data_IF_755048004174
#
_entry.id   IF_755048004174
#
_cell.length_a   1.000
_cell.length_b   1.000
_cell.length_c   1.000
_cell.angle_alpha   90.00
_cell.angle_beta   90.00
_cell.angle_gamma   90.00
#
_symmetry.space_group_name_H-M   'P 1'
#
loop_
_entity.id
_entity.type
_entity.pdbx_description
1 polymer ?
#
# COMPACT_ATOMS: atom_id res chain seq x y z
N UNK A 1 -9.15 -20.82 29.72
CA UNK A 1 -8.41 -21.47 28.61
C UNK A 1 -8.31 -20.35 27.61
N UNK A 2 -7.39 -20.35 26.82
CA UNK A 2 -6.70 -19.15 25.74
C UNK A 2 -7.15 -19.31 24.15
N UNK A 3 -7.13 -18.67 23.40
CA UNK A 3 -6.65 -18.82 22.10
C UNK A 3 -5.98 -17.75 21.44
N UNK A 4 -5.08 -18.50 20.82
CA UNK A 4 -3.93 -17.23 20.14
C UNK A 4 -4.00 -17.84 18.50
N UNK A 5 -4.42 -16.48 17.75
CA UNK A 5 -4.32 -16.37 16.58
C UNK A 5 -3.05 -15.43 16.13
N UNK A 6 -2.25 -15.62 15.12
CA UNK A 6 -1.39 -14.94 14.32
C UNK A 6 -1.71 -14.73 12.60
N UNK A 7 -1.49 -13.44 12.52
CA UNK A 7 -2.04 -12.92 11.11
C UNK A 7 -0.86 -12.51 10.56
N UNK A 8 0.05 -13.00 9.28
CA UNK A 8 1.02 -12.79 8.64
C UNK A 8 0.33 -12.25 7.34
N UNK A 9 0.34 -11.17 6.97
CA UNK A 9 -0.13 -10.26 5.70
C UNK A 9 1.19 -11.38 4.46
N UNK A 10 0.78 -11.52 3.09
CA UNK A 10 1.33 -12.76 2.41
C UNK A 10 1.09 -11.35 1.10
N UNK A 11 0.42 -10.56 0.85
CA UNK A 11 0.03 -9.67 -0.23
C UNK A 11 -0.85 -8.62 0.24
N UNK A 12 -0.10 -7.96 -0.11
CA UNK A 12 -0.82 -5.99 -0.51
C UNK A 12 -1.11 -5.76 -1.94
N UNK A 13 -2.59 -5.54 -2.01
CA UNK A 13 -2.93 -4.55 -3.02
C UNK A 13 -3.10 -3.52 -3.08
N UNK A 14 -2.54 -2.01 -3.83
CA UNK A 14 -3.18 -1.10 -3.60
C UNK A 14 -4.11 -0.58 -5.30
N UNK A 15 -4.98 -0.38 -4.92
CA UNK A 15 -5.36 0.77 -6.31
C UNK A 15 -5.25 2.27 -5.79
N UNK A 16 -4.90 2.76 -6.43
CA UNK A 16 -4.22 3.93 -5.94
C UNK A 16 -5.13 5.30 -6.71
N UNK A 17 -6.31 5.42 -7.24
CA UNK A 17 -7.38 5.96 -7.95
C UNK A 17 -7.49 6.47 -8.76
N UNK A 18 -6.53 6.79 -9.58
CA UNK A 18 -5.77 6.82 -11.06
C UNK A 18 -5.55 5.85 -12.47
N UNK A 19 -6.72 4.59 -12.04
CA UNK A 19 -6.29 3.66 -13.02
C UNK A 19 -5.24 2.62 -12.87
N UNK A 20 -4.16 3.17 -12.13
CA UNK A 20 -3.11 2.06 -11.51
C UNK A 20 -3.25 1.06 -10.68
N UNK A 21 -2.53 0.27 -10.41
CA UNK A 21 -2.44 -1.05 -9.68
C UNK A 21 -1.23 -1.46 -9.57
N UNK A 22 -0.56 -1.70 -8.31
CA UNK A 22 0.60 -2.12 -7.46
C UNK A 22 0.47 -3.27 -6.88
N UNK A 23 0.90 -4.07 -6.72
CA UNK A 23 0.73 -5.64 -5.75
C UNK A 23 2.66 -6.11 -5.20
N UNK A 24 2.41 -5.54 -4.09
CA UNK A 24 3.53 -5.87 -3.29
C UNK A 24 3.30 -6.85 -2.44
N UNK A 25 4.36 -8.31 -2.50
CA UNK A 25 4.52 -9.31 -1.51
C UNK A 25 5.70 -9.19 -0.60
N UNK A 26 5.01 -10.00 0.31
CA UNK A 26 5.99 -9.63 1.89
C UNK A 26 5.61 -7.83 2.65
N UNK A 27 6.17 -7.85 3.98
CA UNK A 27 6.47 -6.57 4.29
C UNK A 27 6.75 -5.55 3.70
N UNK A 28 7.45 -5.28 2.63
CA UNK A 28 8.20 -4.60 2.12
C UNK A 28 9.14 -4.17 2.72
N UNK A 29 10.13 -3.01 2.09
CA UNK A 29 11.21 -2.34 3.39
C UNK A 29 10.56 -1.15 3.96
N UNK A 30 11.33 -1.78 5.41
CA UNK A 30 11.22 -0.85 6.53
C UNK A 30 11.66 1.08 5.75
N UNK A 31 10.42 1.95 5.68
CA UNK A 31 10.93 2.96 5.70
C UNK A 31 12.27 3.89 6.59
N UNK A 32 13.54 4.13 6.55
CA UNK A 32 14.45 5.17 6.98
C UNK A 32 14.47 6.29 7.40
N UNK A 33 14.61 6.98 8.31
CA UNK A 33 15.02 8.83 8.11
C UNK A 33 16.43 8.56 6.79
N UNK A 34 16.52 9.63 6.24
CA UNK A 34 17.21 9.75 4.84
C UNK A 34 17.12 9.04 3.53
N UNK A 35 16.19 8.53 3.86
CA UNK A 35 15.54 7.70 2.24
C UNK A 35 14.99 8.94 1.22
N UNK A 36 16.27 9.04 0.11
CA UNK A 36 15.62 10.19 -0.85
C UNK A 36 14.07 9.86 -1.48
N UNK A 37 13.63 11.09 -0.95
CA UNK A 37 11.81 10.75 -1.33
C UNK A 37 11.52 10.95 -3.04
N UNK A 38 12.87 11.24 -4.12
CA UNK A 38 12.55 10.83 -5.39
C UNK A 38 12.96 9.53 -5.60
N UNK A 39 13.50 8.78 -5.12
CA UNK A 39 13.92 7.79 -5.65
C UNK A 39 12.57 6.27 -5.22
N UNK A 40 11.90 6.00 -6.40
CA UNK A 40 11.19 4.90 -6.17
C UNK A 40 11.31 4.08 -4.90
N UNK A 41 10.27 3.58 -4.49
CA UNK A 41 10.38 2.86 -3.28
C UNK A 41 10.99 1.49 -3.73
N UNK A 42 12.01 0.85 -3.13
CA UNK A 42 12.69 -0.12 -4.02
C UNK A 42 11.53 -2.09 -4.01
N UNK A 43 11.06 -2.11 -2.98
CA UNK A 43 10.11 -3.38 -2.92
C UNK A 43 8.97 -2.52 -3.48
N UNK A 44 8.16 -1.69 -3.38
CA UNK A 44 7.11 -1.24 -3.66
C UNK A 44 6.93 0.05 -3.37
N UNK A 45 6.97 0.65 -4.74
CA UNK A 45 6.38 1.90 -4.69
C UNK A 45 5.49 2.41 -6.09
N UNK A 46 4.68 3.27 -6.15
CA UNK A 46 3.14 3.51 -6.63
C UNK A 46 3.84 5.25 -6.79
N UNK A 47 4.09 5.77 -8.14
CA UNK A 47 4.35 7.36 -8.72
C UNK A 47 2.73 7.44 -9.24
N UNK A 48 2.31 8.89 -8.90
CA UNK A 48 1.23 9.10 -9.54
C UNK A 48 1.31 10.23 -10.61
N UNK A 49 1.75 10.16 -12.10
CA UNK A 49 1.88 10.66 -12.77
C UNK A 49 0.56 11.96 -13.13
N UNK A 50 -0.01 12.08 -12.65
CA UNK A 50 -0.94 13.15 -12.70
C UNK A 50 -1.54 13.73 -11.51
N UNK A 51 -1.61 14.81 -11.33
CA UNK A 51 -2.37 15.50 -9.96
C UNK A 51 -3.90 15.22 -9.57
N UNK A 52 -4.34 15.42 -8.33
CA UNK A 52 -5.38 14.57 -8.25
C UNK A 52 -6.82 15.80 -8.29
N UNK A 53 -6.13 16.79 -9.06
CA UNK A 53 -7.52 18.39 -9.34
C UNK A 53 -8.42 18.29 -10.17
N UNK A 54 -8.15 16.68 -11.45
CA UNK A 54 -9.11 16.79 -12.27
C UNK A 54 -10.49 15.55 -11.35
N UNK A 55 -10.05 15.00 -10.46
CA UNK A 55 -11.26 13.98 -9.65
C UNK A 55 -11.76 14.39 -9.06
N UNK A 56 -12.99 14.33 -9.14
CA UNK A 56 -14.24 14.46 -7.59
C UNK A 56 -13.24 15.03 -6.23
N UNK A 57 -13.81 16.42 -6.14
CA UNK A 57 -13.28 16.56 -4.64
C UNK A 57 -12.05 16.71 -4.45
N UNK A 58 -11.01 16.86 -6.03
CA UNK A 58 -9.75 16.80 -5.79
C UNK A 58 -8.72 15.86 -5.41
N UNK A 59 -9.49 14.75 -5.31
CA UNK A 59 -8.28 13.90 -4.67
C UNK A 59 -8.42 12.37 -5.31
N UNK A 60 -7.65 11.75 -4.98
CA UNK A 60 -7.53 10.24 -5.54
C UNK A 60 -8.05 9.08 -4.30
N UNK A 61 -8.93 8.21 -4.81
CA UNK A 61 -9.45 7.26 -3.53
C UNK A 61 -8.12 6.17 -3.57
N UNK A 62 -7.60 5.93 -2.38
CA UNK A 62 -6.47 4.65 -2.50
C UNK A 62 -7.68 3.29 -1.75
N UNK A 63 -7.18 2.64 -2.12
CA UNK A 63 -7.80 1.17 -1.51
C UNK A 63 -6.43 0.50 -1.41
N UNK A 64 -6.45 -0.20 0.09
CA UNK A 64 -5.55 -0.98 0.52
C UNK A 64 -6.38 -2.36 0.56
N UNK A 65 -6.05 -3.41 -0.30
CA UNK A 65 -6.62 -4.84 0.14
C UNK A 65 -5.36 -5.63 0.34
N UNK A 66 -5.08 -6.31 1.67
CA UNK A 66 -4.42 -7.15 2.22
C UNK A 66 -4.74 -8.65 2.57
N UNK A 67 -4.11 -9.71 2.09
CA UNK A 67 -4.44 -11.08 1.95
C UNK A 67 -3.59 -11.15 3.19
N UNK A 68 -4.03 -12.12 4.64
CA UNK A 68 -3.15 -12.48 5.28
C UNK A 68 -3.46 -14.19 5.70
N UNK A 69 -2.06 -14.37 6.08
CA UNK A 69 -1.98 -16.01 6.72
C UNK A 69 -2.37 -16.02 7.68
N UNK A 70 -3.75 -16.81 8.59
CA UNK A 70 -4.01 -16.89 9.99
C UNK A 70 -3.59 -17.80 10.38
N UNK A 71 -3.20 -18.30 11.09
CA UNK A 71 -2.70 -19.72 12.73
C UNK A 71 -3.29 -19.16 13.56
N UNK A 72 -4.02 -20.27 14.28
CA UNK A 72 -4.36 -20.48 15.46
C UNK A 72 -4.21 -21.53 16.02
N UNK A 73 -4.33 -21.54 17.63
CA UNK A 73 -4.20 -22.63 19.19
C UNK A 73 -4.89 -22.46 19.99
N UNK A 74 -5.28 -23.64 20.50
CA UNK A 74 -6.19 -23.25 21.93
C UNK A 74 -6.76 -24.33 22.11
N UNK A 75 -7.11 -24.45 23.86
CA UNK A 75 -7.76 -25.49 23.84
C UNK A 75 -7.49 -26.96 23.53
N UNK A 76 -6.62 -27.25 23.00
CA UNK A 76 -5.54 -28.53 22.61
C UNK A 76 -6.19 -28.85 21.12
N UNK A 77 -6.05 -27.58 20.45
CA UNK A 77 -6.40 -27.55 19.01
C UNK A 77 -6.27 -26.28 18.41
N UNK A 78 -5.80 -26.73 16.88
CA UNK A 78 -5.00 -25.84 16.35
C UNK A 78 -5.22 -25.86 14.77
N UNK A 79 -5.48 -25.20 14.02
CA UNK A 79 -5.74 -24.65 12.17
C UNK A 79 -5.44 -22.94 11.94
N UNK A 80 -5.56 -23.32 10.59
CA UNK A 80 -5.46 -22.50 9.58
C UNK A 80 -6.58 -21.46 9.14
N UNK A 81 -7.35 -19.99 9.40
CA UNK A 81 -8.24 -19.80 9.07
C UNK A 81 -8.11 -19.84 7.37
N UNK A 82 -9.27 -20.18 6.56
CA UNK A 82 -9.29 -19.92 4.91
C UNK A 82 -9.03 -18.74 4.60
N UNK A 83 -8.30 -18.37 3.33
CA UNK A 83 -8.02 -16.94 2.80
C UNK A 83 -9.07 -15.77 3.42
N UNK A 84 -8.27 -14.95 4.25
CA UNK A 84 -8.65 -13.96 4.76
C UNK A 84 -8.36 -12.83 4.06
N UNK A 85 -9.38 -11.84 3.58
CA UNK A 85 -8.43 -10.71 3.03
C UNK A 85 -9.68 -9.62 4.23
N UNK A 86 -8.62 -8.52 4.25
CA UNK A 86 -9.36 -7.33 4.71
C UNK A 86 -8.91 -6.00 3.63
N UNK A 87 -9.56 -4.82 3.81
CA UNK A 87 -9.65 -3.64 2.62
C UNK A 87 -10.03 -2.17 3.72
N UNK A 88 -8.68 -1.25 3.44
CA UNK A 88 -8.84 0.33 3.56
C UNK A 88 -9.27 0.75 2.97
N UNK A 89 -9.62 2.05 2.94
CA UNK A 89 -9.61 3.26 1.88
C UNK A 89 -9.22 4.74 2.26
N UNK A 90 -8.65 5.77 1.80
CA UNK A 90 -7.97 6.69 2.17
C UNK A 90 -8.16 7.55 0.69
N UNK A 91 -8.05 8.91 1.48
CA UNK A 91 -7.75 9.93 0.10
C UNK A 91 -6.51 10.53 0.64
N UNK A 92 -6.08 10.94 -0.73
CA UNK A 92 -4.95 11.39 -0.76
C UNK A 92 -5.16 12.74 -1.69
N UNK A 93 -4.18 13.59 -1.89
CA UNK A 93 -4.58 15.00 -2.89
C UNK A 93 -2.66 15.01 -3.35
N UNK A 94 -2.62 14.88 -4.71
CA UNK A 94 -1.39 14.80 -5.05
C UNK A 94 -1.23 16.45 -6.24
N UNK A 95 -0.40 16.23 -5.68
CA UNK A 95 0.06 18.34 -6.41
C UNK A 95 1.13 17.99 -7.42
N UNK A 96 1.60 18.70 -8.37
CA UNK A 96 1.92 18.34 -9.64
C UNK A 96 3.21 19.34 -9.02
N UNK A 97 4.80 18.70 -9.15
CA UNK A 97 5.82 19.18 -9.19
C UNK A 97 6.46 20.05 -10.53
N UNK A 98 5.96 20.98 -10.94
CA UNK A 98 6.89 21.38 -12.38
C UNK A 98 8.19 22.00 -12.03
N UNK A 99 9.22 21.42 -12.88
CA UNK A 99 10.50 21.66 -12.34
C UNK A 99 10.31 22.29 -13.95
N UNK A 100 11.02 23.74 -13.93
CA UNK A 100 11.30 24.66 -14.92
C UNK A 100 12.55 24.01 -15.53
N UNK A 101 12.79 23.90 -16.63
CA UNK A 101 13.74 23.58 -17.51
C UNK A 101 14.45 24.50 -17.87
N UNK A 102 15.43 25.13 -17.72
CA UNK A 102 16.01 26.95 -18.38
C UNK A 102 17.07 26.04 -19.40
N UNK A 103 17.12 26.25 -20.83
CA UNK A 103 18.18 26.12 -21.65
C UNK A 103 19.36 26.46 -20.80
N UNK A 104 20.20 25.94 -20.91
CA UNK A 104 21.91 26.42 -20.88
C UNK A 104 21.92 26.53 -22.20
N UNK A 105 22.46 27.70 -22.31
CA UNK A 105 22.70 28.83 -23.05
C UNK A 105 23.72 28.24 -24.07
#
# INVERSE_FOLDING_TARGET
MTVTATAVPERIVWDPGDGGRVVCRGPGTPWRPGTDPSKPSPDCGYTFASPSTAEPDGVFRLVASVQWRVTWAGGGQSGVVPALGTSTTTTLRVGESQALVTPTR
#
